data_IF_001884989396
#
_entry.id   IF_001884989396
#
_cell.length_a   1.000
_cell.length_b   1.000
_cell.length_c   1.000
_cell.angle_alpha   90.00
_cell.angle_beta   90.00
_cell.angle_gamma   90.00
#
_symmetry.space_group_name_H-M   'P 1'
#
loop_
_entity.id
_entity.type
_entity.pdbx_description
1 polymer ?
#
# COMPACT_ATOMS: atom_id res chain seq x y z
N UNK A 1 12.19 -12.21 3.84
CA UNK A 1 13.75 -12.20 4.74
C UNK A 1 14.89 -12.69 3.53
N UNK A 2 15.85 -12.14 3.72
CA UNK A 2 17.15 -12.83 3.05
C UNK A 2 17.98 -13.54 4.27
N UNK A 3 18.60 -14.10 4.36
CA UNK A 3 19.90 -14.65 5.38
C UNK A 3 20.92 -14.70 4.57
N UNK A 4 22.33 -14.71 4.73
CA UNK A 4 23.66 -15.01 3.70
C UNK A 4 24.28 -15.39 5.07
N UNK A 5 24.82 -16.54 4.95
CA UNK A 5 26.18 -17.12 5.64
C UNK A 5 26.93 -17.69 4.93
N UNK A 6 28.47 -17.76 5.23
CA UNK A 6 29.39 -18.17 4.47
C UNK A 6 29.71 -19.36 5.17
N UNK A 7 29.46 -19.39 6.02
CA UNK A 7 30.04 -21.00 6.52
C UNK A 7 28.67 -22.31 6.91
N UNK A 8 28.70 -23.42 5.74
CA UNK A 8 27.62 -24.84 6.17
C UNK A 8 27.20 -25.08 7.75
N UNK A 9 27.99 -24.73 8.61
CA UNK A 9 27.42 -24.74 9.90
C UNK A 9 26.38 -23.72 10.17
N UNK A 10 27.11 -22.49 9.94
CA UNK A 10 25.83 -21.40 9.91
C UNK A 10 24.21 -21.52 9.39
N UNK A 11 24.70 -21.96 8.18
CA UNK A 11 23.48 -22.08 7.18
C UNK A 11 22.23 -23.17 7.25
N UNK A 12 23.15 -24.46 8.44
CA UNK A 12 22.26 -25.15 8.76
C UNK A 12 21.71 -24.88 10.01
N UNK A 13 22.10 -24.34 11.00
CA UNK A 13 21.66 -23.88 11.78
C UNK A 13 20.37 -22.72 11.46
N UNK A 14 20.76 -22.01 10.82
CA UNK A 14 19.42 -21.35 10.33
C UNK A 14 18.37 -21.65 9.57
N UNK A 15 18.63 -22.57 8.96
CA UNK A 15 17.45 -23.83 8.32
C UNK A 15 16.76 -24.57 9.83
N UNK A 16 17.62 -25.06 10.38
CA UNK A 16 16.97 -25.84 11.07
C UNK A 16 15.90 -25.10 12.25
N UNK A 17 16.10 -23.63 12.32
CA UNK A 17 15.50 -22.79 13.29
C UNK A 17 14.37 -21.83 12.42
N UNK A 18 14.54 -22.28 10.85
CA UNK A 18 13.73 -21.34 9.85
C UNK A 18 12.47 -21.32 10.61
N UNK A 19 11.62 -22.10 11.22
CA UNK A 19 10.05 -21.78 11.63
C UNK A 19 9.83 -21.35 12.73
N UNK A 20 10.81 -21.31 13.49
CA UNK A 20 11.00 -19.77 14.08
C UNK A 20 11.25 -18.51 14.12
N UNK A 21 12.35 -18.61 13.40
CA UNK A 21 12.39 -16.87 12.71
C UNK A 21 11.15 -16.37 11.87
N UNK A 22 10.83 -17.70 11.35
CA UNK A 22 9.14 -17.59 10.34
C UNK A 22 7.78 -16.75 11.22
N UNK A 23 7.98 -17.38 11.87
CA UNK A 23 6.72 -17.02 13.22
C UNK A 23 6.93 -16.07 14.38
N UNK A 24 8.18 -15.41 14.78
CA UNK A 24 8.40 -14.32 16.11
C UNK A 24 9.00 -13.25 14.52
N UNK A 25 9.12 -13.36 13.63
CA UNK A 25 8.92 -12.50 12.79
C UNK A 25 8.19 -12.16 11.58
N UNK A 26 7.11 -12.58 11.89
CA UNK A 26 5.80 -13.07 10.74
C UNK A 26 6.41 -12.58 9.57
N UNK A 27 7.27 -13.56 9.29
CA UNK A 27 7.86 -13.75 7.62
C UNK A 27 6.69 -14.17 7.19
N UNK A 28 6.37 -13.84 5.74
CA UNK A 28 5.73 -14.73 4.49
C UNK A 28 6.83 -15.85 3.78
N UNK A 29 7.85 -15.35 3.87
CA UNK A 29 9.04 -16.42 3.01
C UNK A 29 10.50 -15.61 3.53
N UNK A 30 11.18 -16.56 3.92
CA UNK A 30 12.74 -16.83 4.26
C UNK A 30 13.60 -17.31 3.14
N UNK A 31 14.29 -16.71 2.57
CA UNK A 31 15.83 -17.36 1.59
C UNK A 31 16.67 -17.36 2.46
N UNK A 32 17.56 -18.58 2.74
CA UNK A 32 19.00 -18.46 2.78
C UNK A 32 20.31 -19.04 1.77
N UNK A 33 21.37 -18.79 1.96
CA UNK A 33 22.06 -19.09 1.24
C UNK A 33 24.00 -18.60 1.29
N UNK A 34 24.68 -18.92 0.95
CA UNK A 34 25.97 -18.66 1.09
C UNK A 34 26.00 -17.52 -0.43
N UNK A 35 25.70 -17.72 -1.61
CA UNK A 35 25.82 -17.20 -2.56
C UNK A 35 24.16 -16.19 -3.23
N UNK A 36 23.39 -15.57 -1.92
CA UNK A 36 22.28 -14.69 -2.10
C UNK A 36 22.83 -13.63 -2.44
N UNK A 37 22.34 -12.35 -2.78
CA UNK A 37 22.65 -11.40 -3.04
C UNK A 37 21.87 -10.05 -2.19
N UNK A 38 22.10 -9.30 -2.07
CA UNK A 38 21.67 -8.41 -1.46
C UNK A 38 20.41 -7.86 -2.03
N UNK A 39 19.48 -7.05 -1.53
CA UNK A 39 18.08 -6.61 -2.08
C UNK A 39 18.67 -5.11 -2.65
N UNK A 40 18.17 -4.37 -4.02
CA UNK A 40 18.67 -2.86 -3.77
C UNK A 40 18.25 -2.53 -2.86
N UNK A 41 17.38 -2.12 -2.70
CA UNK A 41 15.75 -1.51 -1.54
C UNK A 41 15.83 -2.32 -0.05
N UNK A 42 16.88 -2.46 0.86
CA UNK A 42 16.66 -3.16 1.82
C UNK A 42 16.94 -2.82 3.29
N UNK A 43 16.73 -3.06 4.22
CA UNK A 43 16.81 -2.38 5.66
C UNK A 43 17.95 -4.21 5.83
N UNK A 44 19.49 -3.65 6.38
CA UNK A 44 20.30 -4.41 6.46
C UNK A 44 20.43 -4.73 8.04
N UNK A 45 21.02 -5.99 8.31
CA UNK A 45 21.76 -6.18 9.61
C UNK A 45 22.95 -7.04 9.52
N UNK A 46 23.98 -6.87 10.02
CA UNK A 46 25.02 -8.16 10.33
C UNK A 46 24.94 -8.28 11.39
N UNK A 47 25.35 -10.06 11.60
CA UNK A 47 25.15 -11.01 13.02
C UNK A 47 26.41 -11.37 12.94
N UNK A 48 27.43 -11.23 13.39
CA UNK A 48 29.09 -12.06 13.30
C UNK A 48 29.32 -12.02 11.56
N UNK A 49 29.08 -13.26 11.24
CA UNK A 49 29.69 -14.01 9.58
C UNK A 49 27.77 -14.00 8.93
N UNK A 50 26.82 -13.68 9.96
CA UNK A 50 25.30 -13.57 8.59
C UNK A 50 25.18 -12.25 8.47
N UNK A 51 24.49 -12.38 7.28
CA UNK A 51 23.96 -10.71 6.56
C UNK A 51 22.50 -10.91 6.77
N UNK A 52 22.38 -10.12 6.89
CA UNK A 52 20.31 -10.24 6.92
C UNK A 52 19.94 -8.71 6.32
N UNK A 53 19.11 -9.25 5.26
CA UNK A 53 18.57 -8.11 4.59
C UNK A 53 16.94 -8.31 4.83
N UNK A 54 15.88 -7.01 5.25
CA UNK A 54 14.70 -7.34 5.06
C UNK A 54 14.53 -5.95 3.61
N UNK A 55 14.16 -6.81 2.55
CA UNK A 55 13.53 -5.84 1.20
C UNK A 55 12.58 -5.29 1.68
N UNK A 56 12.50 -3.90 1.56
CA UNK A 56 11.66 -3.12 1.48
C UNK A 56 10.82 -2.52 0.79
N UNK A 57 10.98 -2.58 -0.08
CA UNK A 57 10.06 -2.86 -1.46
C UNK A 57 9.00 -4.62 -1.58
N UNK A 58 8.29 -4.30 -1.34
CA UNK A 58 7.09 -5.45 -1.44
C UNK A 58 6.38 -5.34 0.72
N UNK A 59 7.27 -4.78 1.36
CA UNK A 59 6.68 -4.85 2.71
C UNK A 59 5.19 -3.75 2.93
N UNK A 60 4.74 -2.96 2.01
CA UNK A 60 3.39 -2.95 1.72
C UNK A 60 3.12 -3.49 0.28
N UNK A 61 2.44 -4.32 0.36
CA UNK A 61 1.34 -5.25 -0.69
C UNK A 61 1.17 -4.03 -2.05
N UNK A 62 2.04 -3.72 -2.71
CA UNK A 62 1.66 -2.67 -3.57
C UNK A 62 0.57 -3.00 -4.32
N UNK A 63 0.20 -4.11 -4.90
CA UNK A 63 -0.89 -4.44 -5.85
C UNK A 63 -2.01 -4.33 -4.69
N UNK A 64 -1.86 -5.18 -3.46
CA UNK A 64 -3.34 -4.72 -2.53
C UNK A 64 -3.43 -3.36 -2.26
N UNK A 65 -2.39 -2.51 -2.05
CA UNK A 65 -2.35 -1.47 -1.44
C UNK A 65 -3.10 -0.07 -2.88
N UNK A 66 -2.50 -0.93 -4.14
CA UNK A 66 -3.55 -0.16 -5.39
C UNK A 66 -4.96 -0.47 -5.42
N UNK A 67 -5.01 -1.42 -5.30
CA UNK A 67 -6.46 -2.55 -5.46
C UNK A 67 -7.38 -1.38 -4.51
N UNK A 68 -6.74 -1.52 -3.29
CA UNK A 68 -7.26 -0.87 -2.55
C UNK A 68 -7.47 0.42 -2.27
N UNK A 69 -6.66 0.98 -2.86
CA UNK A 69 -6.98 2.66 -3.47
C UNK A 69 -7.66 3.10 -4.74
N UNK A 70 -8.07 1.65 -5.81
CA UNK A 70 -8.48 2.14 -6.92
C UNK A 70 -9.98 1.88 -6.47
N UNK A 71 -10.23 0.90 -5.26
CA UNK A 71 -11.68 0.44 -4.63
C UNK A 71 -12.07 1.82 -4.30
N UNK A 72 -11.30 2.49 -3.89
CA UNK A 72 -11.99 4.22 -2.69
C UNK A 72 -12.09 5.18 -3.55
N UNK A 73 -11.36 4.97 -5.07
CA UNK A 73 -11.45 5.66 -5.79
C UNK A 73 -12.52 5.87 -6.77
N UNK A 74 -12.87 4.59 -6.96
CA UNK A 74 -14.31 4.23 -7.67
C UNK A 74 -15.64 4.36 -6.79
N UNK A 75 -15.24 4.25 -5.47
CA UNK A 75 -16.43 5.05 -4.55
C UNK A 75 -16.65 6.18 -4.34
N UNK A 76 -15.37 6.46 -4.24
CA UNK A 76 -15.93 8.38 -4.48
C UNK A 76 -16.02 8.52 -5.83
N UNK A 77 -15.68 8.30 -6.62
CA UNK A 77 -15.98 8.94 -7.94
C UNK A 77 -18.03 8.47 -8.17
N UNK A 78 -18.47 6.89 -8.16
CA UNK A 78 -19.91 7.33 -7.69
C UNK A 78 -20.27 7.97 -7.30
N UNK A 79 -19.66 8.42 -5.93
CA UNK A 79 -20.68 9.56 -4.98
C UNK A 79 -20.42 11.17 -5.85
N UNK A 80 -19.41 11.27 -6.30
CA UNK A 80 -19.38 12.67 -6.91
C UNK A 80 -20.31 12.51 -8.38
N UNK A 81 -19.95 11.67 -8.53
CA UNK A 81 -21.44 11.43 -10.24
C UNK A 81 -23.20 11.98 -9.78
N UNK A 82 -22.95 10.99 -8.55
CA UNK A 82 -24.52 11.54 -7.62
C UNK A 82 -24.60 12.61 -7.27
N UNK A 83 -23.26 13.36 -6.18
CA UNK A 83 -23.88 14.49 -6.01
C UNK A 83 -24.06 15.59 -7.26
N UNK A 84 -22.81 15.65 -8.30
CA UNK A 84 -23.14 16.39 -9.19
C UNK A 84 -24.61 16.58 -10.25
N UNK A 85 -24.91 14.82 -10.17
CA UNK A 85 -26.35 14.64 -11.45
C UNK A 85 -27.31 15.31 -10.10
N UNK A 86 -27.35 15.63 -9.20
CA UNK A 86 -28.62 16.30 -8.25
C UNK A 86 -27.95 18.17 -8.50
N UNK A 87 -26.85 18.57 -8.29
CA UNK A 87 -26.62 19.78 -8.25
C UNK A 87 -26.89 20.35 -9.99
N UNK A 88 -26.51 19.21 -10.83
CA UNK A 88 -27.54 19.58 -12.34
C UNK A 88 -28.94 19.77 -12.33
N UNK A 89 -29.25 19.13 -11.55
CA UNK A 89 -30.85 19.28 -11.74
C UNK A 89 -31.98 20.31 -11.70
N UNK A 90 -32.67 21.06 -12.60
CA UNK A 90 -32.55 22.27 -12.76
C UNK A 90 -34.22 21.94 -11.50
N UNK A 91 -34.46 20.96 -11.62
CA UNK A 91 -36.07 20.49 -10.59
C UNK A 91 -35.21 20.47 -9.09
N UNK A 92 -34.12 20.22 -9.00
CA UNK A 92 -33.59 20.32 -7.62
C UNK A 92 -33.06 21.59 -7.27
N UNK A 93 -32.25 21.83 -8.13
CA UNK A 93 -32.13 23.63 -7.80
C UNK A 93 -33.23 24.74 -8.01
N UNK A 94 -34.43 24.42 -8.32
CA UNK A 94 -34.90 25.82 -8.14
C UNK A 94 -36.57 24.76 -6.72
N UNK A 95 -36.21 23.51 -6.45
CA UNK A 95 -37.01 23.22 -5.57
C UNK A 95 -36.54 22.94 -3.91
N UNK A 96 -35.31 22.81 -4.19
CA UNK A 96 -34.82 22.66 -2.94
C UNK A 96 -34.28 23.92 -1.84
N UNK A 97 -34.24 23.48 -0.42
CA UNK A 97 -33.50 25.16 0.34
C UNK A 97 -32.39 25.10 -0.37
N UNK A 98 -31.77 26.38 -0.23
CA UNK A 98 -30.75 26.70 0.11
C UNK A 98 -29.75 26.28 0.80
N UNK A 99 -29.80 25.62 2.20
CA UNK A 99 -29.32 25.20 3.15
C UNK A 99 -28.72 23.50 2.21
N UNK A 100 -29.87 23.09 1.87
CA UNK A 100 -29.64 21.82 1.33
C UNK A 100 -28.61 22.10 -0.06
N UNK A 101 -28.76 22.99 -1.11
CA UNK A 101 -27.94 23.37 -1.81
C UNK A 101 -26.51 23.29 -1.93
N UNK A 102 -26.12 24.38 -0.68
CA UNK A 102 -25.19 24.76 -0.04
C UNK A 102 -24.40 23.33 0.15
N UNK A 103 -25.18 22.60 1.50
CA UNK A 103 -24.23 21.27 1.73
C UNK A 103 -24.11 19.97 0.86
N UNK A 104 -24.63 20.08 -0.61
CA UNK A 104 -24.66 19.17 -1.74
C UNK A 104 -23.42 19.56 -2.54
N UNK A 105 -23.43 21.72 -2.56
CA UNK A 105 -22.21 22.25 -3.04
C UNK A 105 -20.40 21.61 -2.70
N UNK A 106 -20.93 21.72 -0.91
CA UNK A 106 -19.99 21.36 -0.18
C UNK A 106 -19.95 20.26 -0.45
N UNK A 107 -20.62 19.28 -0.26
CA UNK A 107 -19.84 17.88 -0.71
C UNK A 107 -18.86 17.56 -2.02
N UNK A 108 -20.04 17.92 -3.05
CA UNK A 108 -18.90 17.62 -4.05
C UNK A 108 -17.46 18.32 -4.39
N UNK A 109 -17.33 19.44 -3.79
CA UNK A 109 -16.04 20.03 -3.48
C UNK A 109 -15.12 19.07 -2.51
N UNK A 110 -15.27 18.85 -1.36
CA UNK A 110 -14.78 17.92 -0.86
C UNK A 110 -14.40 16.51 -1.29
N UNK A 111 -15.64 15.96 -1.71
CA UNK A 111 -15.44 15.10 -2.69
C UNK A 111 -14.16 14.76 -3.73
N UNK A 112 -14.23 16.13 -4.80
CA UNK A 112 -13.04 16.06 -5.60
C UNK A 112 -11.73 16.41 -5.06
N UNK A 113 -12.00 16.77 -3.73
CA UNK A 113 -10.48 17.46 -3.52
C UNK A 113 -9.90 15.55 -2.71
N UNK A 114 -10.56 14.84 -2.34
CA UNK A 114 -10.51 13.46 -1.80
C UNK A 114 -9.93 12.45 -2.81
N UNK A 115 -10.66 12.89 -3.96
CA UNK A 115 -10.29 12.19 -5.57
C UNK A 115 -9.03 12.57 -5.71
N UNK A 116 -8.75 13.71 -5.89
CA UNK A 116 -7.18 14.40 -6.11
C UNK A 116 -5.96 14.04 -5.06
N UNK A 117 -6.22 14.07 -4.12
CA UNK A 117 -5.55 13.58 -3.28
C UNK A 117 -5.43 11.96 -3.42
N UNK A 118 -6.56 11.08 -3.56
CA UNK A 118 -6.18 9.88 -3.74
C UNK A 118 -5.61 9.24 -4.96
N UNK A 119 -6.01 10.53 -5.76
CA UNK A 119 -5.04 10.41 -7.04
C UNK A 119 -3.59 10.16 -6.92
N UNK A 120 -3.21 11.29 -6.41
CA UNK A 120 -2.01 11.74 -5.96
C UNK A 120 -0.89 10.53 -6.16
N UNK A 121 -1.73 9.88 -4.73
CA UNK A 121 -1.16 8.40 -3.82
C UNK A 121 -0.78 7.38 -4.68
N UNK A 122 -1.49 7.21 -5.87
CA UNK A 122 -2.35 6.12 -6.63
C UNK A 122 -0.76 6.03 -7.65
N UNK A 123 -0.79 7.53 -7.81
CA UNK A 123 0.24 7.68 -9.37
C UNK A 123 1.90 8.06 -8.13
N UNK A 124 2.51 8.15 -7.02
CA UNK A 124 3.41 7.85 -6.16
C UNK A 124 3.82 6.59 -6.27
N UNK A 125 2.84 5.49 -6.29
CA UNK A 125 2.68 3.88 -6.08
C UNK A 125 3.07 3.12 -7.38
N UNK A 126 3.18 4.22 -8.73
CA UNK A 126 3.66 3.66 -9.92
C UNK A 126 4.58 4.28 -10.68
N UNK A 127 5.89 4.02 -10.04
CA UNK A 127 6.98 4.66 -10.97
C UNK A 127 7.11 3.88 -12.14
N UNK A 128 7.09 4.80 -13.01
CA UNK A 128 7.63 4.48 -14.65
C UNK A 128 8.42 2.92 -14.59
#
# INVERSE_FOLDING_TARGET
AILKAKKKTQLKILERNAPYITDLVRLSRIVMGSDVAKPASSASAVIGEIEAWVPLKGLINLAKEKARLEKQLAGITRELERTEKKLKNQGFLNNAPREIIDKEEKKEKELKEKLKRLGKNLKSLQPE
#
